data_IF_084718851927
#
_entry.id   IF_084718851927
#
_cell.length_a   1.000
_cell.length_b   1.000
_cell.length_c   1.000
_cell.angle_alpha   90.00
_cell.angle_beta   90.00
_cell.angle_gamma   90.00
#
_symmetry.space_group_name_H-M   'P 1'
#
loop_
_entity.id
_entity.type
_entity.pdbx_description
1 polymer ?
#
# COMPACT_ATOMS: atom_id res chain seq x y z
N UNK A 1 -19.72 12.76 10.63
CA UNK A 1 -19.29 10.80 10.10
C UNK A 1 -17.98 10.65 10.30
N UNK A 2 -16.98 11.07 9.67
CA UNK A 2 -15.73 10.76 9.67
C UNK A 2 -14.68 10.63 10.85
N UNK A 3 -14.88 11.71 11.60
CA UNK A 3 -14.28 12.08 13.07
C UNK A 3 -15.16 10.88 13.79
N UNK A 4 -16.59 10.81 13.95
CA UNK A 4 -17.00 10.07 14.92
C UNK A 4 -16.52 8.24 14.85
N UNK A 5 -16.29 8.03 12.84
CA UNK A 5 -15.70 6.97 12.66
C UNK A 5 -14.10 6.91 13.39
N UNK A 6 -13.09 7.78 13.49
CA UNK A 6 -12.03 7.68 13.91
C UNK A 6 -11.79 7.72 15.46
N UNK A 7 -12.78 8.13 15.95
CA UNK A 7 -12.79 7.69 17.77
C UNK A 7 -13.51 6.46 17.86
N UNK A 8 -14.29 6.13 17.20
CA UNK A 8 -14.92 4.97 17.59
C UNK A 8 -13.68 3.46 17.42
N UNK A 9 -13.23 3.69 15.86
CA UNK A 9 -12.29 3.07 15.56
C UNK A 9 -11.21 3.33 16.55
N UNK A 10 -10.49 4.16 17.43
CA UNK A 10 -9.93 4.03 18.71
C UNK A 10 -9.75 3.52 20.17
N UNK A 11 -11.79 3.56 19.90
CA UNK A 11 -11.76 3.14 21.05
C UNK A 11 -12.18 2.42 21.08
N UNK A 12 -12.36 1.02 20.10
CA UNK A 12 -12.15 -0.19 19.71
C UNK A 12 -10.86 -1.14 19.64
N UNK A 13 -10.11 -0.49 18.74
CA UNK A 13 -8.70 -0.73 18.26
C UNK A 13 -7.99 -1.13 19.63
N UNK A 14 -7.83 -0.64 20.67
CA UNK A 14 -6.67 -1.29 21.84
C UNK A 14 -7.87 -2.55 22.30
N UNK A 15 -9.06 -2.69 22.57
CA UNK A 15 -9.46 -3.79 22.87
C UNK A 15 -9.35 -4.86 21.89
N UNK A 16 -9.60 -4.54 20.88
CA UNK A 16 -9.69 -5.58 19.33
C UNK A 16 -7.84 -6.15 19.74
N UNK A 17 -6.98 -5.15 19.49
CA UNK A 17 -5.07 -5.43 19.72
C UNK A 17 -5.40 -6.14 21.03
N UNK A 18 -5.86 -5.87 22.25
CA UNK A 18 -5.25 -7.05 23.74
C UNK A 18 -6.13 -7.98 23.22
N UNK A 19 -7.07 -8.55 22.48
CA UNK A 19 -7.37 -9.84 22.25
C UNK A 19 -7.37 -10.53 21.29
N UNK A 20 -6.50 -9.83 20.73
CA UNK A 20 -5.71 -10.64 19.39
C UNK A 20 -5.10 -11.88 19.50
N UNK A 21 -5.19 -13.02 19.90
CA UNK A 21 -4.29 -14.01 19.41
C UNK A 21 -3.76 -14.33 18.42
N UNK A 22 -2.28 -14.41 18.06
CA UNK A 22 -1.39 -14.97 16.87
C UNK A 22 -1.03 -16.07 17.31
N UNK A 23 -0.95 -16.79 16.83
CA UNK A 23 -0.10 -18.62 17.01
C UNK A 23 0.83 -18.57 15.87
N UNK A 24 1.62 -17.67 15.76
CA UNK A 24 2.68 -17.92 14.88
C UNK A 24 3.34 -19.30 14.86
N UNK A 25 3.35 -19.93 13.10
CA UNK A 25 3.85 -21.34 13.04
C UNK A 25 5.05 -21.20 13.25
N UNK A 26 6.08 -21.90 13.39
CA UNK A 26 7.59 -21.99 13.26
C UNK A 26 7.83 -21.14 12.37
N UNK A 27 9.23 -19.79 13.04
CA UNK A 27 9.72 -18.84 12.33
C UNK A 27 10.09 -19.41 10.33
N UNK A 28 9.91 -18.61 9.57
CA UNK A 28 9.60 -18.92 8.48
C UNK A 28 11.33 -18.40 7.70
N UNK A 29 12.05 -17.96 8.50
CA UNK A 29 13.07 -17.46 8.77
C UNK A 29 14.25 -17.85 9.81
N UNK A 30 15.33 -18.28 9.26
CA UNK A 30 16.13 -18.41 10.80
C UNK A 30 16.98 -17.27 11.20
N UNK A 31 16.44 -16.12 10.67
CA UNK A 31 17.53 -14.29 10.91
C UNK A 31 16.19 -13.74 10.80
N UNK A 32 16.59 -12.43 11.17
CA UNK A 32 16.11 -11.48 10.99
C UNK A 32 15.56 -10.93 9.86
N UNK A 33 14.14 -10.68 9.28
CA UNK A 33 13.75 -10.50 7.93
C UNK A 33 12.99 -9.29 7.61
N UNK A 34 12.58 -8.75 6.41
CA UNK A 34 11.73 -7.68 6.41
C UNK A 34 11.00 -7.83 5.07
N UNK A 35 9.85 -8.20 5.65
CA UNK A 35 8.39 -8.03 4.68
C UNK A 35 8.12 -6.80 4.32
N UNK A 36 8.18 -6.74 2.80
CA UNK A 36 7.41 -5.43 2.27
C UNK A 36 6.47 -5.30 1.30
N UNK A 37 5.32 -4.96 1.60
CA UNK A 37 3.85 -4.74 1.03
C UNK A 37 3.99 -3.31 0.19
N UNK A 38 3.72 -3.52 -0.98
CA UNK A 38 4.03 -2.54 -1.53
C UNK A 38 2.40 -2.69 -2.41
N UNK A 39 1.37 -0.91 -1.95
CA UNK A 39 0.43 -0.83 -2.44
C UNK A 39 0.03 0.37 -3.71
N UNK A 40 -0.12 -0.41 -4.74
CA UNK A 40 -0.38 0.62 -5.82
C UNK A 40 -1.29 1.29 -6.13
N UNK A 41 -1.58 1.77 -6.99
CA UNK A 41 -2.87 2.99 -7.08
C UNK A 41 -3.63 3.00 -8.72
N UNK A 42 -4.86 2.48 -8.67
CA UNK A 42 -5.70 2.85 -9.97
C UNK A 42 -4.71 2.00 -11.09
N UNK A 43 -4.12 0.92 -10.91
CA UNK A 43 -3.62 0.01 -11.95
C UNK A 43 -4.26 -1.28 -12.20
N UNK A 44 -3.98 -1.54 -13.54
CA UNK A 44 -5.00 -2.93 -13.82
C UNK A 44 -4.00 -3.69 -14.48
N UNK A 45 -4.15 -5.09 -14.38
CA UNK A 45 -3.99 -6.02 -15.29
C UNK A 45 -3.90 -6.15 -16.35
N UNK A 46 -5.18 -5.24 -17.11
CA UNK A 46 -5.42 -5.48 -18.57
C UNK A 46 -4.90 -4.51 -19.30
N UNK A 47 -4.57 -3.55 -18.47
CA UNK A 47 -4.22 -2.29 -19.39
C UNK A 47 -2.09 -2.43 -19.27
N UNK A 48 -1.47 -3.52 -18.49
CA UNK A 48 -0.36 -3.79 -18.21
C UNK A 48 0.47 -5.11 -19.05
N UNK A 49 1.56 -4.37 -20.23
CA UNK A 49 1.92 -5.39 -20.91
C UNK A 49 2.67 -6.66 -19.88
N UNK A 50 2.88 -6.82 -18.95
CA UNK A 50 2.74 -7.91 -18.41
C UNK A 50 2.02 -8.88 -18.17
N UNK A 51 0.66 -8.42 -17.81
CA UNK A 51 -0.56 -9.48 -18.03
C UNK A 51 -1.36 -9.80 -19.41
N UNK A 52 -1.38 -8.38 -20.31
CA UNK A 52 -2.07 -8.24 -21.65
C UNK A 52 -1.11 -8.18 -22.98
N UNK A 53 -2.28 -7.62 -23.65
CA UNK A 53 -1.50 -7.51 -25.16
C UNK A 53 -1.65 -5.97 -25.28
N UNK A 54 -1.08 -5.43 -24.23
CA UNK A 54 -1.10 -3.61 -24.53
C UNK A 54 -0.47 -3.42 -25.24
N UNK A 55 -1.02 -2.31 -26.20
CA UNK A 55 0.38 -1.22 -27.28
C UNK A 55 1.22 -1.21 -26.95
N UNK A 56 1.46 -1.03 -25.43
CA UNK A 56 2.83 -0.53 -25.52
C UNK A 56 3.59 -1.24 -24.07
N UNK A 57 4.50 -1.35 -24.30
CA UNK A 57 5.60 -1.89 -23.29
C UNK A 57 5.62 -1.38 -22.64
N UNK A 58 4.62 -1.35 -21.28
CA UNK A 58 4.50 -0.57 -19.89
C UNK A 58 4.73 -1.02 -18.89
N UNK A 59 5.26 -2.40 -18.96
CA UNK A 59 5.76 -3.07 -17.84
C UNK A 59 6.65 -4.09 -17.79
N UNK A 60 7.83 -3.46 -18.44
CA UNK A 60 8.47 -4.38 -18.98
C UNK A 60 9.61 -4.94 -17.85
N UNK A 61 9.84 -4.68 -16.98
CA UNK A 61 10.19 -5.60 -15.35
C UNK A 61 9.53 -6.35 -15.36
N UNK A 62 8.64 -6.12 -14.73
CA UNK A 62 7.27 -7.37 -14.35
C UNK A 62 6.96 -8.34 -15.11
N UNK A 63 7.10 -8.30 -16.97
CA UNK A 63 7.31 -9.15 -17.82
C UNK A 63 8.44 -10.17 -17.56
N UNK A 64 9.45 -9.36 -17.45
CA UNK A 64 10.74 -10.44 -17.58
C UNK A 64 11.19 -10.96 -15.90
N UNK A 65 10.48 -10.88 -15.13
CA UNK A 65 10.54 -11.64 -14.02
C UNK A 65 9.23 -13.04 -14.36
N UNK A 66 8.70 -12.80 -15.62
CA UNK A 66 8.18 -14.89 -15.80
C UNK A 66 9.09 -15.69 -16.04
N UNK A 67 8.71 -16.36 -15.42
CA UNK A 67 9.43 -17.92 -14.84
C UNK A 67 10.53 -17.52 -14.15
N UNK A 68 10.43 -16.90 -13.70
CA UNK A 68 11.50 -16.46 -12.21
C UNK A 68 10.87 -17.40 -11.48
N UNK A 69 11.88 -18.45 -11.06
CA UNK A 69 11.26 -19.32 -9.54
C UNK A 69 11.31 -18.38 -8.03
N UNK A 70 11.54 -17.14 -8.08
CA UNK A 70 11.23 -16.30 -7.35
C UNK A 70 10.60 -15.43 -6.80
N UNK A 71 9.48 -15.28 -8.40
CA UNK A 71 9.17 -14.54 -8.36
C UNK A 71 7.24 -15.01 -8.88
N UNK A 72 6.52 -14.80 -8.23
CA UNK A 72 4.83 -15.13 -8.46
C UNK A 72 3.97 -14.54 -9.01
N UNK A 73 3.62 -14.61 -9.57
CA UNK A 73 2.65 -13.82 -10.93
C UNK A 73 1.39 -14.40 -10.32
N UNK A 74 0.12 -13.32 -9.95
CA UNK A 74 -0.94 -13.98 -9.61
C UNK A 74 -1.84 -13.57 -11.29
N UNK A 75 -2.20 -14.19 -11.64
CA UNK A 75 -3.45 -13.89 -13.20
C UNK A 75 -4.64 -13.40 -12.59
N UNK A 76 -5.52 -13.80 -11.50
CA UNK A 76 -6.74 -14.17 -11.13
C UNK A 76 -6.64 -13.37 -9.96
N UNK A 77 -6.07 -11.76 -9.66
CA UNK A 77 -6.19 -10.91 -8.72
C UNK A 77 -7.55 -10.28 -8.96
N UNK A 78 -8.40 -9.75 -8.16
CA UNK A 78 -9.56 -9.11 -8.08
C UNK A 78 -9.55 -8.33 -6.87
N UNK A 79 -9.67 -6.98 -7.25
CA UNK A 79 -10.22 -5.97 -6.26
C UNK A 79 -11.95 -6.22 -5.88
N UNK A 80 -12.07 -6.45 -4.40
CA UNK A 80 -13.34 -5.89 -4.44
C UNK A 80 -14.00 -4.87 -4.56
N UNK A 81 -13.80 -3.85 -4.40
CA UNK A 81 -14.20 -2.19 -5.06
C UNK A 81 -13.40 -1.42 -6.20
N UNK A 82 -14.25 -0.44 -6.46
CA UNK A 82 -13.51 0.26 -7.62
C UNK A 82 -12.67 1.26 -6.97
N UNK A 83 -13.29 1.88 -5.45
CA UNK A 83 -12.61 3.51 -5.04
C UNK A 83 -11.68 2.68 -3.86
N UNK A 84 -10.65 3.52 -3.64
CA UNK A 84 -9.24 3.00 -2.64
C UNK A 84 -9.96 2.93 -1.38
N UNK A 85 -10.47 3.52 -0.85
CA UNK A 85 -10.76 3.23 0.87
C UNK A 85 -11.34 1.82 0.76
N UNK A 86 -12.41 2.28 0.41
CA UNK A 86 -13.73 0.77 0.26
C UNK A 86 -12.89 -0.86 0.05
N UNK A 87 -12.03 -0.53 -0.90
CA UNK A 87 -10.92 -1.50 -1.57
C UNK A 87 -9.91 -1.66 -0.14
N UNK A 88 -9.22 -0.94 0.00
CA UNK A 88 -8.20 -1.09 1.26
C UNK A 88 -8.46 -1.40 2.14
N UNK A 89 -10.01 -1.01 2.89
CA UNK A 89 -10.58 -1.52 4.62
C UNK A 89 -10.48 -3.16 3.83
N UNK A 90 -11.13 -3.88 2.86
CA UNK A 90 -11.03 -4.84 3.08
C UNK A 90 -9.82 -5.59 2.52
N UNK A 91 -8.65 -5.05 2.13
CA UNK A 91 -7.33 -5.67 1.91
C UNK A 91 -6.78 -5.84 3.01
N UNK A 92 -6.70 -4.81 4.06
CA UNK A 92 -5.83 -4.48 5.14
C UNK A 92 -6.60 -4.92 6.36
N UNK A 93 -7.65 -5.56 6.42
CA UNK A 93 -8.57 -5.62 7.71
C UNK A 93 -9.49 -7.29 7.52
N UNK A 94 -9.44 -7.56 8.65
CA UNK A 94 -11.08 -8.74 8.87
C UNK A 94 -11.89 -7.87 8.21
N UNK A 95 -12.75 -7.27 7.52
CA UNK A 95 -13.89 -6.31 6.90
C UNK A 95 -13.48 -7.28 5.24
N UNK A 96 -14.86 -8.19 4.95
CA UNK A 96 -14.49 -8.45 3.87
C UNK A 96 -16.29 -8.26 2.79
N UNK A 97 -15.98 -8.77 1.84
CA UNK A 97 -17.36 -8.54 1.19
C UNK A 97 -18.21 -9.97 1.76
N UNK A 98 -17.92 -10.78 2.36
CA UNK A 98 -18.81 -12.28 2.93
C UNK A 98 -19.13 -11.92 4.61
N UNK A 99 -18.41 -10.83 5.25
CA UNK A 99 -19.15 -10.72 6.28
C UNK A 99 -19.48 -9.31 6.62
N UNK A 100 -20.33 -8.97 7.96
CA UNK A 100 -21.11 -7.85 8.03
C UNK A 100 -20.14 -6.96 9.39
N UNK A 101 -18.95 -7.31 9.12
CA UNK A 101 -18.05 -6.63 9.90
C UNK A 101 -17.74 -5.00 9.75
N UNK A 102 -18.38 -3.88 10.66
CA UNK A 102 -18.06 -3.28 10.66
C UNK A 102 -16.37 -2.43 11.16
N UNK A 103 -15.99 -1.57 10.01
CA UNK A 103 -14.55 -1.53 9.92
C UNK A 103 -14.06 -0.72 11.44
N UNK A 104 -14.28 -0.48 12.37
CA UNK A 104 -14.11 -0.04 13.45
C UNK A 104 -13.98 -1.29 14.66
N UNK A 105 -14.55 -2.39 14.03
CA UNK A 105 -14.55 -4.02 15.13
C UNK A 105 -13.35 -4.84 14.12
N UNK A 106 -12.94 -4.52 13.29
CA UNK A 106 -11.75 -5.46 13.06
C UNK A 106 -10.25 -5.09 13.40
N UNK A 107 -9.70 -6.04 13.36
CA UNK A 107 -7.95 -6.01 13.43
C UNK A 107 -7.34 -5.98 12.26
N UNK A 108 -6.45 -5.12 11.93
CA UNK A 108 -5.80 -4.99 10.92
C UNK A 108 -4.83 -5.73 10.29
N UNK A 109 -4.27 -5.74 9.47
CA UNK A 109 -2.72 -6.66 8.95
C UNK A 109 -1.49 -5.51 9.64
N UNK A 110 -1.31 -4.94 10.13
CA UNK A 110 -0.57 -4.09 10.91
C UNK A 110 -0.75 -5.08 12.71
N UNK A 111 -1.96 -4.83 12.66
CA UNK A 111 -1.60 -5.78 14.19
C UNK A 111 -1.40 -6.98 14.28
N UNK A 112 -2.12 -8.09 13.34
CA UNK A 112 -1.15 -8.99 13.07
C UNK A 112 0.52 -9.03 12.76
N UNK A 113 0.85 -8.70 12.33
CA UNK A 113 2.33 -8.46 12.23
C UNK A 113 2.81 -8.56 13.78
N UNK A 114 2.52 -7.03 14.20
CA UNK A 114 2.93 -6.68 15.73
C UNK A 114 3.16 -7.56 16.78
N UNK A 115 1.37 -7.90 16.66
CA UNK A 115 1.13 -9.68 17.12
C UNK A 115 2.79 -10.94 17.20
N UNK A 116 2.65 -11.01 15.99
CA UNK A 116 4.04 -11.74 15.60
C UNK A 116 5.33 -11.65 15.81
N UNK A 117 5.24 -10.14 15.97
CA UNK A 117 6.77 -9.38 16.79
C UNK A 117 7.30 -9.13 15.74
N UNK A 118 6.83 -7.98 14.44
CA UNK A 118 7.18 -7.60 13.81
C UNK A 118 7.08 -6.17 14.30
N UNK A 119 8.40 -5.33 13.67
CA UNK A 119 8.28 -3.77 13.96
C UNK A 119 7.59 -3.57 12.84
N UNK A 120 6.86 -2.65 12.94
CA UNK A 120 5.72 -2.15 11.90
C UNK A 120 6.00 -0.34 11.46
N UNK A 121 6.10 -0.61 9.94
CA UNK A 121 6.58 1.01 9.01
C UNK A 121 5.26 0.70 8.31
N UNK A 122 4.52 2.54 8.01
CA UNK A 122 3.71 2.63 7.00
C UNK A 122 4.53 4.14 6.44
N UNK A 123 4.79 3.84 4.96
CA UNK A 123 5.78 5.21 4.54
C UNK A 123 4.70 5.46 3.38
N UNK A 124 3.80 6.47 3.16
CA UNK A 124 2.99 6.89 1.93
C UNK A 124 3.15 8.33 1.40
N UNK A 125 2.78 7.75 -0.10
CA UNK A 125 2.98 9.67 -1.06
C UNK A 125 1.80 9.54 -1.24
N UNK A 126 0.37 9.45 -1.27
CA UNK A 126 -0.25 9.60 -0.39
C UNK A 126 -0.70 10.58 0.24
N UNK A 127 -1.62 11.90 -0.15
CA UNK A 127 -1.73 12.97 1.03
C UNK A 127 -2.47 12.24 2.21
N UNK A 128 -1.56 13.07 3.13
CA UNK A 128 -2.14 13.20 4.63
C UNK A 128 -3.61 14.20 4.64
N UNK A 129 -4.49 14.00 5.33
CA UNK A 129 -5.57 15.04 5.11
C UNK A 129 -5.85 14.79 6.89
N UNK A 130 -5.08 16.03 7.45
CA UNK A 130 -4.99 16.60 8.70
C UNK A 130 -6.08 16.62 9.54
N UNK A 131 -7.42 16.55 8.76
CA UNK A 131 -8.73 16.96 9.56
C UNK A 131 -9.96 15.90 9.33
N UNK A 132 -9.20 15.09 8.62
CA UNK A 132 -10.57 14.06 8.05
C UNK A 132 -9.44 12.47 8.35
N UNK A 133 -9.25 12.03 9.55
CA UNK A 133 -8.91 10.28 9.09
C UNK A 133 -9.57 10.04 8.30
N UNK A 134 -9.46 9.27 6.98
CA UNK A 134 -9.78 8.21 6.36
C UNK A 134 -9.65 6.36 6.77
N UNK A 135 -10.57 5.88 7.28
CA UNK A 135 -10.11 4.59 7.18
C UNK A 135 -8.78 3.87 7.11
N UNK A 136 -7.92 4.33 5.97
CA UNK A 136 -6.45 3.85 5.66
C UNK A 136 -5.85 4.62 6.17
N UNK A 137 -5.65 5.66 6.96
CA UNK A 137 -5.06 6.78 7.16
C UNK A 137 -5.19 6.31 8.97
N UNK A 138 -6.24 5.83 9.37
CA UNK A 138 -6.52 4.93 10.94
C UNK A 138 -5.28 3.77 10.76
N UNK A 139 -5.73 2.88 9.78
CA UNK A 139 -4.76 1.65 9.68
C UNK A 139 -3.21 1.84 9.84
N UNK A 140 -2.96 3.29 8.97
CA UNK A 140 -1.46 3.58 8.88
C UNK A 140 -0.99 3.98 10.32
N UNK A 141 -1.58 4.59 11.16
CA UNK A 141 -1.25 5.45 12.40
C UNK A 141 -1.30 4.02 13.29
N UNK A 142 -2.19 2.81 12.90
CA UNK A 142 -1.68 1.40 13.95
C UNK A 142 0.01 0.98 13.84
N UNK A 143 0.58 1.10 13.00
CA UNK A 143 2.11 1.07 12.54
C UNK A 143 2.76 2.22 13.65
N UNK A 144 3.99 1.40 14.28
CA UNK A 144 4.80 1.81 15.41
C UNK A 144 5.26 2.89 14.52
N UNK A 145 5.98 2.82 13.36
CA UNK A 145 6.35 4.12 12.64
C UNK A 145 5.65 4.42 11.36
N UNK A 146 4.78 5.76 11.36
CA UNK A 146 4.37 5.95 9.95
C UNK A 146 4.42 7.28 9.65
N UNK A 147 4.61 7.99 8.22
CA UNK A 147 5.61 8.82 7.34
C UNK A 147 4.53 9.12 6.15
N UNK A 148 4.39 10.45 6.09
CA UNK A 148 3.61 10.64 4.53
C UNK A 148 4.62 11.69 3.97
N UNK A 149 5.18 11.38 2.52
CA UNK A 149 5.66 12.54 2.13
C UNK A 149 5.21 13.40 1.69
N UNK A 150 3.98 13.49 1.40
CA UNK A 150 3.28 14.90 0.66
C UNK A 150 2.40 15.68 1.83
N UNK A 151 2.59 15.77 4.04
CA UNK A 151 2.08 16.83 4.22
C UNK A 151 2.67 18.38 4.13
N UNK A 152 3.76 18.32 3.57
CA UNK A 152 4.01 19.39 3.65
C UNK A 152 4.25 20.80 1.85
N UNK A 153 3.99 19.29 1.02
CA UNK A 153 4.73 19.78 -0.28
C UNK A 153 3.35 20.08 -1.57
N UNK A 154 2.61 19.26 -1.17
CA UNK A 154 1.44 19.91 -1.88
C UNK A 154 0.71 21.28 -1.70
N UNK A 155 0.99 21.89 -0.69
CA UNK A 155 1.03 23.03 -0.43
C UNK A 155 1.80 24.05 -1.26
N UNK A 156 3.09 23.59 -1.39
CA UNK A 156 4.44 24.05 -2.08
C UNK A 156 4.55 23.72 -3.89
N UNK A 157 3.50 23.26 -4.43
CA UNK A 157 3.84 22.82 -5.65
C UNK A 157 4.52 21.74 -6.24
N UNK A 158 5.01 21.12 -5.70
CA UNK A 158 6.23 20.11 -5.66
C UNK A 158 5.23 19.03 -5.69
N UNK A 159 5.34 18.17 -6.85
CA UNK A 159 4.93 16.43 -6.92
C UNK A 159 6.70 15.34 -6.20
N UNK A 160 5.67 14.51 -4.98
CA UNK A 160 6.75 13.65 -4.85
C UNK A 160 6.43 12.73 -5.60
N UNK A 161 7.06 12.01 -5.91
CA UNK A 161 7.36 10.37 -6.99
C UNK A 161 7.16 9.32 -5.83
N UNK A 162 6.74 8.14 -6.34
CA UNK A 162 6.89 6.72 -5.16
C UNK A 162 8.04 6.54 -5.23
N UNK A 163 9.23 6.77 -6.05
CA UNK A 163 10.59 6.53 -6.30
C UNK A 163 11.29 7.26 -4.64
N UNK A 164 10.62 8.26 -4.21
CA UNK A 164 10.71 9.14 -2.91
C UNK A 164 11.13 7.94 -1.64
N UNK A 165 9.97 7.37 -1.70
CA UNK A 165 9.58 6.33 -0.57
C UNK A 165 10.75 4.90 -0.47
N UNK A 166 11.32 4.88 -0.90
CA UNK A 166 12.92 4.17 -1.34
C UNK A 166 13.70 4.70 -0.18
N UNK A 167 13.98 6.06 -0.24
CA UNK A 167 14.31 6.79 1.17
C UNK A 167 14.32 6.49 2.36
N UNK A 168 12.60 5.98 2.77
CA UNK A 168 12.24 5.66 3.61
C UNK A 168 12.86 4.71 4.29
N UNK A 169 12.79 3.38 3.71
CA UNK A 169 13.78 2.17 3.91
C UNK A 169 14.74 2.26 4.55
N UNK A 170 15.79 3.53 4.72
CA UNK A 170 16.98 3.74 5.35
C UNK A 170 16.77 3.70 6.66
N UNK A 171 15.16 3.96 7.20
CA UNK A 171 15.07 4.34 8.27
C UNK A 171 14.59 2.76 9.21
N UNK A 172 14.31 2.06 8.18
CA UNK A 172 14.08 0.21 8.76
C UNK A 172 15.29 -0.21 9.09
N UNK A 173 15.13 -0.50 10.32
CA UNK A 173 16.30 -1.41 11.31
C UNK A 173 16.76 -2.78 10.45
N UNK A 174 17.51 -3.11 9.76
CA UNK A 174 17.60 -3.99 9.14
C UNK A 174 17.92 -5.75 10.66
N UNK A 175 18.48 -5.74 11.39
CA UNK A 175 18.72 -6.41 12.54
C UNK A 175 17.28 -6.84 13.61
N UNK A 176 16.20 -6.21 13.10
CA UNK A 176 14.92 -6.61 13.44
C UNK A 176 13.76 -7.72 12.41
N UNK A 177 12.82 -8.06 12.93
CA UNK A 177 11.71 -8.20 11.80
C UNK A 177 11.05 -7.33 11.41
N UNK A 178 10.81 -6.94 10.21
CA UNK A 178 10.04 -5.82 9.54
C UNK A 178 8.78 -6.18 8.76
N UNK A 179 7.97 -5.23 9.17
CA UNK A 179 6.88 -5.44 8.13
C UNK A 179 6.55 -3.58 7.62
N UNK A 180 6.96 -3.93 6.57
CA UNK A 180 7.39 -2.39 6.08
C UNK A 180 5.82 -2.03 5.08
N UNK A 181 4.97 -1.20 4.92
CA UNK A 181 3.97 -0.86 4.03
C UNK A 181 4.63 0.70 3.04
N UNK A 182 4.72 0.15 1.70
CA UNK A 182 4.61 1.57 0.80
C UNK A 182 3.74 1.50 0.52
N UNK A 183 2.82 2.85 0.18
CA UNK A 183 1.31 3.29 -0.06
C UNK A 183 2.02 4.18 -1.05
N UNK A 184 1.85 3.94 -2.21
CA UNK A 184 1.97 4.45 -3.63
C UNK A 184 0.94 5.58 -3.79
N UNK A 185 1.29 6.53 -4.84
CA UNK A 185 0.09 7.42 -5.34
C UNK A 185 -0.08 6.66 -6.83
N UNK A 186 1.08 6.02 -7.39
CA UNK A 186 0.59 4.81 -8.39
C UNK A 186 0.10 5.88 -9.39
N UNK A 187 -0.78 5.28 -10.31
CA UNK A 187 -1.62 5.88 -11.38
C UNK A 187 -2.62 6.47 -11.16
N UNK A 188 -3.03 7.53 -10.05
CA UNK A 188 -3.85 8.34 -9.40
C UNK A 188 -4.14 9.13 -10.19
N UNK A 189 -5.37 9.99 -10.78
CA UNK A 189 -5.79 11.03 -11.42
C UNK A 189 -4.17 12.41 -11.42
N UNK A 190 -3.96 13.10 -12.74
CA UNK A 190 -3.18 13.72 -13.15
C UNK A 190 -1.83 13.08 -13.47
N UNK A 191 -2.00 11.67 -13.75
CA UNK A 191 -0.87 10.90 -14.89
C UNK A 191 0.23 11.94 -15.55
N UNK A 192 0.19 12.69 -15.89
CA UNK A 192 1.26 13.71 -16.26
C UNK A 192 2.27 13.79 -14.92
N UNK A 193 1.77 14.10 -13.60
CA UNK A 193 2.31 14.75 -12.67
C UNK A 193 2.92 13.52 -11.85
N UNK A 194 2.65 12.25 -12.01
CA UNK A 194 3.05 10.92 -11.68
C UNK A 194 4.54 10.87 -11.78
N UNK A 195 5.58 10.88 -12.73
CA UNK A 195 6.74 10.38 -13.46
C UNK A 195 7.47 11.58 -13.40
N UNK A 196 9.01 11.51 -13.47
CA UNK A 196 9.57 12.42 -14.16
C UNK A 196 9.82 12.64 -15.54
N UNK A 197 9.84 13.83 -15.96
CA UNK A 197 10.00 13.81 -17.65
C UNK A 197 10.51 12.95 -18.12
N UNK A 198 12.01 12.16 -17.72
CA UNK A 198 12.82 11.62 -18.09
C UNK A 198 12.56 10.51 -18.23
N UNK A 199 11.42 9.95 -17.62
CA UNK A 199 10.81 8.70 -18.14
C UNK A 199 9.66 8.79 -19.07
N UNK A 200 9.18 9.74 -19.50
CA UNK A 200 8.23 9.89 -20.73
C UNK A 200 9.35 9.04 -21.93
N UNK A 201 8.31 7.62 -22.35
CA UNK A 201 8.93 7.25 -23.23
C UNK A 201 8.03 6.92 -24.38
N UNK A 202 6.77 7.36 -24.49
CA UNK A 202 6.01 7.00 -25.37
C UNK A 202 5.32 8.42 -26.10
N UNK A 203 5.81 8.54 -27.45
CA UNK A 203 5.50 9.25 -27.91
C UNK A 203 4.04 10.03 -28.17
N UNK A 204 3.02 8.95 -27.92
CA UNK A 204 1.35 9.33 -28.13
C UNK A 204 1.03 8.20 -26.57
N UNK A 205 0.72 7.80 -25.45
CA UNK A 205 1.20 7.55 -24.33
C UNK A 205 -0.84 7.65 -23.99
N UNK A 206 -1.31 6.29 -24.02
CA UNK A 206 -2.04 6.52 -23.50
C UNK A 206 -2.34 7.01 -22.01
N UNK A 207 -3.82 6.85 -21.36
CA UNK A 207 -3.54 7.32 -19.79
C UNK A 207 -2.53 6.29 -19.02
N UNK A 208 -2.91 5.45 -19.21
CA UNK A 208 -2.17 4.21 -18.42
C UNK A 208 -0.54 4.08 -18.55
N UNK A 209 -0.13 4.46 -19.93
CA UNK A 209 1.16 4.54 -20.14
C UNK A 209 2.13 5.42 -19.57
N UNK A 210 1.21 6.70 -19.34
CA UNK A 210 1.85 7.29 -18.65
C UNK A 210 2.48 7.44 -17.51
N UNK A 211 1.82 6.68 -16.46
CA UNK A 211 1.86 6.52 -15.41
C UNK A 211 2.76 4.94 -14.88
N UNK A 212 2.60 4.13 -15.56
CA UNK A 212 3.24 2.53 -15.77
C UNK A 212 4.85 3.13 -16.30
N UNK A 213 4.94 3.81 -16.96
CA UNK A 213 6.58 4.18 -17.55
C UNK A 213 7.66 4.61 -16.24
N UNK A 214 6.82 4.66 -15.27
CA UNK A 214 7.78 5.01 -13.93
C UNK A 214 8.14 3.83 -13.01
#
# INVERSE_FOLDING_TARGET
>A
EYFEGANKFKAYHDENFASLVVNPSKPAFSKPSTIIMVIGESASAYYMSAYSDAKNDNSPWLRSLRGNDNFIIFNHAYTSKCQTVPALERALTEKNQYNDKEFNQCVTVIDIAKKSGYETYWFSNQGYISDADTPITMVAKTADHAEWLSEDKALKGKYQYDGDLLNCLKKVDPTKNNFVVLHFMGSHEDCINRYPQSFAKFSEPGKFDMVLNY
#
